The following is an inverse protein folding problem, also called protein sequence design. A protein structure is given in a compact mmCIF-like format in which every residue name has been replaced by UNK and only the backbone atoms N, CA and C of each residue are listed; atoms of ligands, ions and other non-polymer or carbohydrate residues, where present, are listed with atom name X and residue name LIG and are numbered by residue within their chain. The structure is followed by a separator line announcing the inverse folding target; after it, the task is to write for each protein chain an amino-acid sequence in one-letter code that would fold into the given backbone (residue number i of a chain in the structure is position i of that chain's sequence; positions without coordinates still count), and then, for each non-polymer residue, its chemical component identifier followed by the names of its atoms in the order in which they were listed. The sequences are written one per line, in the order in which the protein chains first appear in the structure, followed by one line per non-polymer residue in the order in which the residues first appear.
data_IF_745661312559
#
_entry.id   IF_745661312559
#
_cell.length_a   1.000
_cell.length_b   1.000
_cell.length_c   1.000
_cell.angle_alpha   90.00
_cell.angle_beta   90.00
_cell.angle_gamma   90.00
#
_symmetry.space_group_name_H-M   'P 1'
#
loop_
_entity.id
_entity.type
_entity.pdbx_description
1 polymer ?
#
# COMPACT_ATOMS: atom_id res chain seq x y z
N UNK A 1 82.20 44.88 -21.52
CA UNK A 1 82.06 44.39 -20.58
C UNK A 1 80.97 43.75 -20.15
N UNK A 2 81.41 42.79 -19.34
CA UNK A 2 80.11 41.38 -18.87
C UNK A 2 78.88 41.43 -18.73
N UNK A 3 77.89 40.57 -19.63
CA UNK A 3 77.51 39.39 -18.79
C UNK A 3 75.56 39.29 -19.83
N UNK A 4 75.95 37.74 -20.59
CA UNK A 4 75.15 36.45 -19.81
C UNK A 4 73.91 36.72 -19.58
N UNK A 5 73.22 35.95 -20.08
CA UNK A 5 72.88 34.53 -20.95
C UNK A 5 70.99 34.34 -20.78
N UNK A 6 70.62 33.69 -21.75
CA UNK A 6 70.29 32.37 -22.27
C UNK A 6 69.56 32.14 -23.48
N UNK A 7 69.36 32.01 -24.14
CA UNK A 7 68.95 31.90 -25.38
C UNK A 7 68.04 30.73 -25.17
N UNK A 8 66.38 31.28 -25.20
CA UNK A 8 65.63 29.29 -25.18
C UNK A 8 64.61 29.20 -26.80
N UNK A 9 65.42 28.65 -27.31
CA UNK A 9 64.83 27.69 -28.65
C UNK A 9 63.45 27.32 -28.29
N UNK A 10 62.49 27.78 -28.89
CA UNK A 10 61.13 27.27 -29.29
C UNK A 10 61.11 25.57 -30.09
N UNK A 11 60.76 24.84 -29.76
CA UNK A 11 60.26 23.17 -30.28
C UNK A 11 59.16 22.77 -29.75
N UNK A 12 58.51 22.36 -30.00
CA UNK A 12 57.82 20.86 -30.22
C UNK A 12 56.25 21.27 -30.76
N UNK A 13 55.92 20.24 -32.19
CA UNK A 13 55.54 19.28 -32.49
C UNK A 13 53.83 19.69 -32.07
N UNK A 14 53.23 18.77 -33.77
CA UNK A 14 51.63 19.21 -33.88
C UNK A 14 50.95 17.82 -32.81
N UNK A 15 50.66 17.95 -32.28
CA UNK A 15 49.44 17.16 -31.37
C UNK A 15 48.09 16.83 -32.30
N UNK A 16 48.01 15.41 -32.50
CA UNK A 16 46.95 14.75 -33.35
C UNK A 16 45.77 14.48 -32.30
N UNK A 17 44.82 15.55 -32.55
CA UNK A 17 43.18 15.17 -31.99
C UNK A 17 42.97 13.76 -31.71
N UNK A 18 43.19 13.25 -30.73
CA UNK A 18 42.15 12.21 -30.11
C UNK A 18 40.59 12.68 -29.94
N UNK A 19 39.65 12.66 -30.78
CA UNK A 19 38.54 12.43 -30.32
C UNK A 19 38.22 11.19 -29.54
N UNK A 20 37.83 11.88 -28.12
CA UNK A 20 37.42 11.11 -27.11
C UNK A 20 35.33 11.14 -27.25
N UNK A 21 35.36 10.37 -28.29
CA UNK A 21 33.54 10.04 -28.34
C UNK A 21 33.82 8.63 -27.83
N UNK A 22 32.81 9.36 -26.33
CA UNK A 22 31.71 8.25 -25.36
C UNK A 22 30.88 7.69 -25.61
N UNK A 23 31.09 6.83 -26.24
CA UNK A 23 29.55 6.04 -26.89
C UNK A 23 28.84 5.72 -25.21
N UNK A 24 27.59 6.43 -25.77
CA UNK A 24 26.26 5.62 -24.28
C UNK A 24 26.30 4.32 -24.75
N UNK A 25 26.10 3.48 -23.91
CA UNK A 25 25.38 2.37 -23.38
C UNK A 25 24.28 2.00 -24.45
N UNK A 26 24.40 1.55 -25.47
CA UNK A 26 22.59 0.98 -26.33
C UNK A 26 21.87 0.36 -25.49
N UNK A 27 21.19 0.73 -24.81
CA UNK A 27 19.97 -0.16 -23.56
C UNK A 27 19.10 -1.07 -24.96
N UNK A 28 19.84 -2.29 -24.64
CA UNK A 28 19.01 -3.60 -24.99
C UNK A 28 17.63 -3.99 -24.85
N UNK A 29 16.90 -3.62 -26.19
CA UNK A 29 15.17 -4.00 -26.17
C UNK A 29 15.39 -5.32 -26.10
N UNK A 30 14.92 -6.14 -25.00
CA UNK A 30 14.39 -6.91 -25.26
C UNK A 30 13.01 -7.50 -25.49
N UNK A 31 12.56 -8.63 -26.61
CA UNK A 31 11.28 -8.65 -27.08
C UNK A 31 10.13 -8.89 -26.60
N UNK A 32 9.48 -8.11 -26.53
CA UNK A 32 7.92 -7.94 -26.40
C UNK A 32 7.17 -9.43 -26.38
N UNK A 33 7.70 -10.40 -25.73
CA UNK A 33 7.06 -11.72 -25.94
C UNK A 33 7.51 -13.25 -24.70
N UNK A 34 7.14 -12.49 -23.54
CA UNK A 34 6.42 -13.33 -22.73
C UNK A 34 5.36 -13.04 -21.67
N UNK A 35 4.15 -13.37 -22.26
CA UNK A 35 3.05 -12.21 -20.94
C UNK A 35 3.04 -13.38 -20.52
N UNK A 36 3.43 -13.50 -19.40
CA UNK A 36 3.51 -14.56 -18.13
C UNK A 36 3.21 -13.16 -16.75
N UNK A 37 2.23 -12.91 -16.28
CA UNK A 37 2.54 -12.49 -14.74
C UNK A 37 3.76 -12.91 -14.29
N UNK A 38 3.96 -12.22 -14.04
CA UNK A 38 5.61 -12.80 -13.55
C UNK A 38 5.01 -12.58 -11.71
N UNK A 39 4.91 -13.60 -10.95
CA UNK A 39 5.07 -13.19 -9.36
C UNK A 39 5.75 -13.19 -9.19
N UNK A 40 6.57 -12.12 -9.18
CA UNK A 40 7.87 -11.27 -8.72
C UNK A 40 7.64 -10.23 -8.61
N UNK A 41 5.89 -9.66 -8.90
CA UNK A 41 5.28 -8.28 -8.82
C UNK A 41 4.42 -8.15 -7.49
N UNK A 42 4.14 -9.13 -6.98
CA UNK A 42 3.48 -8.86 -5.69
C UNK A 42 4.52 -8.54 -4.44
N UNK A 43 4.50 -7.45 -4.00
CA UNK A 43 4.78 -6.91 -2.43
C UNK A 43 4.23 -7.49 -1.59
N UNK A 44 5.26 -8.20 -0.92
CA UNK A 44 5.19 -9.14 -0.01
C UNK A 44 5.64 -8.55 1.49
N UNK A 45 5.94 -7.02 1.04
CA UNK A 45 6.10 -6.66 2.80
C UNK A 45 5.08 -5.93 3.36
N UNK A 46 3.89 -5.88 2.32
CA UNK A 46 2.90 -5.17 3.11
C UNK A 46 2.31 -5.89 4.24
N UNK A 47 2.08 -5.46 5.50
CA UNK A 47 1.82 -6.69 6.56
C UNK A 47 0.40 -6.96 6.25
N UNK A 48 -0.11 -8.02 6.55
CA UNK A 48 -1.47 -8.78 6.24
C UNK A 48 -1.49 -10.40 7.31
N UNK A 49 -2.10 -10.53 7.80
CA UNK A 49 -2.72 -11.40 8.50
C UNK A 49 -2.47 -12.88 7.64
N UNK A 50 -2.24 -13.68 8.15
CA UNK A 50 -2.07 -15.53 7.41
C UNK A 50 -3.38 -15.55 6.92
N UNK A 51 -4.75 -15.91 7.56
CA UNK A 51 -6.39 -15.93 7.72
C UNK A 51 -6.95 -14.63 6.25
N UNK A 52 -6.70 -13.04 6.48
CA UNK A 52 -6.81 -12.70 5.57
C UNK A 52 -6.30 -12.70 3.93
N UNK A 53 -4.67 -12.86 4.23
CA UNK A 53 -3.91 -13.18 2.48
C UNK A 53 -4.38 -14.14 1.81
N UNK A 54 -4.50 -15.55 2.46
CA UNK A 54 -5.29 -16.76 2.11
C UNK A 54 -6.95 -17.02 1.81
N UNK A 55 -7.35 -15.40 2.78
CA UNK A 55 -9.01 -14.98 1.89
C UNK A 55 -8.89 -14.38 0.78
N UNK A 56 -7.87 -13.71 0.85
CA UNK A 56 -8.44 -12.60 -0.69
C UNK A 56 -7.68 -13.28 -2.26
N UNK A 57 -6.31 -14.39 -1.77
CA UNK A 57 -6.59 -15.32 -2.57
C UNK A 57 -7.43 -16.44 -2.53
N UNK A 58 -8.47 -16.32 -1.91
CA UNK A 58 -9.32 -17.58 -2.11
C UNK A 58 -11.02 -16.49 -2.90
N UNK A 59 -10.57 -15.15 -2.58
CA UNK A 59 -12.02 -14.56 -3.14
C UNK A 59 -11.78 -14.18 -4.57
N UNK A 60 -10.34 -14.89 -5.34
CA UNK A 60 -10.07 -14.65 -6.71
C UNK A 60 -11.06 -16.13 -7.21
N UNK A 61 -11.29 -16.85 -6.16
CA UNK A 61 -11.65 -18.00 -7.00
C UNK A 61 -13.01 -18.31 -6.97
N UNK A 62 -13.71 -17.99 -7.94
CA UNK A 62 -14.72 -18.35 -8.44
C UNK A 62 -15.71 -17.72 -7.58
N UNK A 63 -17.33 -17.32 -8.65
CA UNK A 63 -18.44 -16.45 -7.44
C UNK A 63 -19.07 -17.07 -6.88
N UNK A 64 -19.36 -18.92 -7.20
CA UNK A 64 -20.52 -19.79 -6.19
C UNK A 64 -20.41 -19.13 -4.87
N UNK A 65 -18.97 -19.85 -3.97
CA UNK A 65 -19.02 -19.32 -2.55
C UNK A 65 -18.65 -18.35 -2.35
N UNK A 66 -19.31 -17.08 -2.15
CA UNK A 66 -18.78 -15.70 -1.59
C UNK A 66 -18.67 -15.88 0.06
N UNK A 67 -17.10 -15.75 0.20
CA UNK A 67 -16.87 -15.49 1.84
C UNK A 67 -17.32 -14.86 2.09
N UNK A 68 -18.05 -15.09 3.72
CA UNK A 68 -18.36 -13.76 4.12
C UNK A 68 -17.56 -12.33 4.87
N UNK A 69 -17.09 -11.76 4.72
CA UNK A 69 -16.48 -10.69 5.17
C UNK A 69 -15.87 -11.01 6.47
N UNK A 70 -14.39 -10.94 6.86
CA UNK A 70 -14.21 -11.31 8.26
C UNK A 70 -14.21 -10.07 9.33
N UNK A 71 -15.46 -10.23 9.51
CA UNK A 71 -15.09 -9.69 11.29
C UNK A 71 -14.40 -9.98 12.11
N UNK A 72 -13.65 -11.10 12.16
CA UNK A 72 -12.40 -11.36 12.82
C UNK A 72 -11.87 -12.90 12.38
N UNK A 73 -10.24 -12.49 12.09
CA UNK A 73 -9.20 -13.38 11.87
C UNK A 73 -10.22 -15.01 11.93
N UNK A 74 -10.80 -15.24 13.77
CA UNK A 74 -11.21 -16.51 14.17
C UNK A 74 -12.30 -16.96 13.14
N UNK A 75 -13.00 -15.91 12.80
CA UNK A 75 -14.27 -16.79 11.63
C UNK A 75 -13.79 -17.18 10.02
N UNK A 76 -12.48 -16.93 9.82
CA UNK A 76 -11.73 -17.50 8.66
C UNK A 76 -12.10 -18.82 8.26
N UNK A 77 -12.30 -19.54 9.66
CA UNK A 77 -12.84 -21.29 9.45
C UNK A 77 -13.02 -21.60 7.68
N UNK A 78 -13.83 -21.44 6.82
CA UNK A 78 -14.67 -21.60 6.15
C UNK A 78 -13.65 -21.27 4.65
N UNK A 79 -12.44 -19.83 4.97
CA UNK A 79 -11.51 -20.11 3.87
C UNK A 79 -10.53 -20.72 4.38
N UNK A 80 -10.03 -21.14 5.46
CA UNK A 80 -8.26 -21.73 5.94
C UNK A 80 -9.02 -23.39 5.17
N UNK A 81 -10.67 -23.56 5.77
CA UNK A 81 -10.88 -25.73 5.32
C UNK A 81 -10.73 -25.34 3.91
N UNK A 82 -11.22 -24.28 2.35
CA UNK A 82 -11.47 -24.15 1.53
C UNK A 82 -9.74 -24.08 0.59
N UNK A 83 -8.81 -23.47 1.51
CA UNK A 83 -7.48 -23.39 1.03
C UNK A 83 -6.63 -24.64 1.27
N UNK A 84 -7.48 -25.62 2.66
CA UNK A 84 -6.41 -27.03 2.13
C UNK A 84 -7.10 -28.13 1.24
N UNK A 85 -8.61 -28.06 1.02
CA UNK A 85 -9.20 -28.43 -0.01
C UNK A 85 -8.82 -28.33 -1.55
N UNK A 86 -8.32 -26.92 -1.61
CA UNK A 86 -7.36 -26.44 -2.80
C UNK A 86 -6.21 -26.48 -3.00
N UNK A 87 -5.35 -27.50 -2.03
CA UNK A 87 -3.89 -27.61 -1.43
C UNK A 87 -3.03 -26.61 -1.66
N UNK A 88 -3.66 -25.07 -1.21
CA UNK A 88 -2.67 -23.98 -1.14
C UNK A 88 -2.09 -24.22 0.45
N UNK A 89 -2.27 -24.67 1.25
CA UNK A 89 -1.99 -24.81 2.93
C UNK A 89 -2.18 -26.14 2.98
N UNK A 90 -1.53 -26.49 4.30
CA UNK A 90 -2.21 -27.71 5.06
C UNK A 90 -2.43 -27.44 6.65
N UNK A 91 -3.95 -27.35 6.98
CA UNK A 91 -4.57 -26.94 8.41
C UNK A 91 -3.25 -27.22 9.73
N UNK A 92 -3.13 -28.20 9.42
CA UNK A 92 -2.25 -28.82 10.40
C UNK A 92 -0.81 -28.01 11.04
N UNK A 93 -0.43 -27.21 9.51
CA UNK A 93 0.47 -26.20 9.82
C UNK A 93 -0.14 -24.31 10.48
N UNK A 94 -1.19 -24.39 10.26
CA UNK A 94 -1.86 -22.68 10.54
C UNK A 94 -2.75 -23.05 11.67
N UNK A 95 -2.05 -23.58 12.53
CA UNK A 95 -3.30 -23.63 13.71
C UNK A 95 -4.26 -22.22 14.20
N UNK A 96 -5.55 -22.42 14.80
CA UNK A 96 -6.65 -21.75 14.40
C UNK A 96 -5.98 -20.04 15.34
N UNK A 97 -5.03 -20.31 16.54
CA UNK A 97 -4.57 -19.17 17.16
C UNK A 97 -3.53 -17.76 16.16
N UNK A 98 -3.17 -19.01 15.35
CA UNK A 98 -2.02 -18.34 14.34
C UNK A 98 -2.31 -17.54 13.23
N UNK A 99 -3.99 -17.70 13.17
CA UNK A 99 -4.50 -17.23 11.43
C UNK A 99 -4.20 -15.18 12.08
N UNK A 100 -4.42 -15.05 12.73
CA UNK A 100 -4.27 -13.50 13.30
C UNK A 100 -2.74 -13.22 13.13
N UNK A 101 -1.82 -13.61 12.89
CA UNK A 101 -0.64 -13.36 13.26
C UNK A 101 -0.07 -12.84 11.42
N UNK A 102 0.79 -12.24 11.22
CA UNK A 102 1.40 -11.83 10.35
C UNK A 102 2.12 -12.82 9.23
N UNK A 103 1.96 -13.02 8.07
CA UNK A 103 2.12 -13.79 7.18
C UNK A 103 3.43 -13.16 6.75
N UNK A 104 4.08 -14.32 6.83
CA UNK A 104 6.16 -14.06 6.58
C UNK A 104 6.16 -13.98 5.11
N UNK A 105 7.45 -13.23 4.60
CA UNK A 105 7.26 -13.28 3.46
C UNK A 105 7.60 -14.52 2.60
N UNK A 106 8.33 -15.61 2.98
CA UNK A 106 8.54 -16.86 2.80
C UNK A 106 7.20 -17.58 2.65
N UNK A 107 6.55 -17.57 3.73
CA UNK A 107 5.05 -18.21 3.88
C UNK A 107 4.10 -17.51 2.93
N UNK A 108 4.02 -16.15 2.31
CA UNK A 108 3.33 -15.56 0.92
C UNK A 108 3.68 -16.10 -0.02
N UNK A 109 5.26 -16.42 -0.35
CA UNK A 109 5.85 -17.01 -1.43
C UNK A 109 5.41 -18.51 -1.81
N UNK A 110 5.57 -19.51 -0.52
CA UNK A 110 4.92 -20.87 -0.40
C UNK A 110 3.33 -21.16 -0.95
N UNK A 111 2.50 -20.01 -0.47
CA UNK A 111 0.95 -20.10 -0.48
C UNK A 111 0.67 -19.67 -2.48
N UNK A 112 1.72 -18.78 -2.48
CA UNK A 112 1.32 -18.38 -4.24
C UNK A 112 2.29 -19.03 -5.13
N UNK A 113 3.06 -20.09 -4.63
CA UNK A 113 3.67 -21.16 -5.43
C UNK A 113 2.51 -22.24 -6.02
N UNK A 114 1.69 -22.90 -4.10
CA UNK A 114 0.97 -23.56 -4.62
C UNK A 114 -0.52 -23.15 -5.70
N UNK A 115 -0.62 -21.85 -5.53
CA UNK A 115 -1.99 -21.42 -5.79
C UNK A 115 -1.71 -21.15 -7.60
N UNK A 116 -0.49 -21.02 -7.75
CA UNK A 116 0.09 -21.04 -9.14
C UNK A 116 -0.28 -22.68 -9.77
N UNK A 117 0.63 -23.52 -9.22
CA UNK A 117 0.38 -24.55 -9.33
C UNK A 117 -1.13 -25.17 -9.46
N UNK A 118 -2.20 -25.27 -9.32
CA UNK A 118 -3.58 -25.09 -9.19
C UNK A 118 -4.37 -24.53 -10.64
N UNK A 119 -5.18 -25.51 -10.83
CA UNK A 119 -5.57 -25.21 -11.97
C UNK A 119 -6.98 -24.53 -12.42
N UNK A 120 -7.21 -25.18 -10.60
CA UNK A 120 -8.89 -24.29 -10.72
C UNK A 120 -8.92 -22.52 -10.42
N UNK A 121 -7.52 -21.94 -10.07
CA UNK A 121 -7.13 -20.97 -9.43
C UNK A 121 -6.52 -20.33 -10.47
N UNK A 122 -7.24 -19.13 -10.35
CA UNK A 122 -6.89 -17.96 -11.59
C UNK A 122 -6.05 -16.86 -10.91
N UNK A 123 -4.76 -16.80 -12.21
CA UNK A 123 -3.96 -16.18 -11.24
C UNK A 123 -3.47 -14.75 -11.38
N UNK A 124 -4.32 -14.17 -12.63
CA UNK A 124 -4.36 -13.29 -13.13
C UNK A 124 -5.24 -12.40 -12.15
N UNK A 125 -6.29 -13.42 -11.64
CA UNK A 125 -7.42 -12.65 -10.65
C UNK A 125 -7.10 -12.71 -8.97
N UNK A 126 -6.22 -13.64 -8.81
CA UNK A 126 -5.38 -13.68 -7.32
C UNK A 126 -5.03 -12.13 -7.62
N UNK A 127 -3.95 -11.90 -8.73
CA UNK A 127 -2.73 -10.41 -8.88
C UNK A 127 -3.97 -9.90 -8.77
N UNK A 128 -4.83 -9.66 -9.30
CA UNK A 128 -5.56 -8.29 -9.07
C UNK A 128 -6.57 -8.01 -7.91
N UNK A 129 -6.79 -9.26 -7.17
CA UNK A 129 -7.57 -9.02 -5.71
C UNK A 129 -6.28 -8.63 -5.00
N UNK A 130 -5.25 -9.20 -5.16
CA UNK A 130 -4.00 -8.41 -3.91
C UNK A 130 -3.36 -7.41 -3.91
N UNK A 131 -3.33 -6.92 -5.82
CA UNK A 131 -3.09 -5.68 -5.83
C UNK A 131 -3.89 -4.42 -5.32
N UNK A 132 -5.49 -4.92 -4.76
CA UNK A 132 -6.07 -3.40 -4.23
C UNK A 132 -6.12 -4.03 -2.65
N UNK A 133 -6.00 -4.90 -2.46
CA UNK A 133 -5.83 -4.82 -0.95
C UNK A 133 -3.83 -4.63 -0.29
N UNK A 134 -3.02 -5.23 -1.08
CA UNK A 134 -1.24 -5.00 -0.75
C UNK A 134 -0.99 -3.58 -0.79
N UNK A 135 -1.66 -1.82 -0.80
CA UNK A 135 -1.42 -1.07 -1.20
C UNK A 135 0.32 -0.84 -0.95
N UNK A 136 0.92 -0.39 -1.38
CA UNK A 136 2.21 -0.16 -1.28
C UNK A 136 2.45 1.81 -1.34
N UNK A 137 1.89 2.34 -1.88
CA UNK A 137 2.14 3.49 -2.07
C UNK A 137 0.61 4.46 -2.19
N UNK A 138 0.58 5.65 -1.63
CA UNK A 138 -0.78 5.94 -1.39
C UNK A 138 -0.51 7.77 -2.00
N UNK A 139 -1.44 8.48 -2.98
CA UNK A 139 -1.31 9.45 -3.43
C UNK A 139 -2.52 10.26 -3.08
N UNK A 140 -2.26 11.74 -3.09
CA UNK A 140 -3.11 12.75 -2.98
C UNK A 140 -3.67 13.34 -3.74
N UNK A 141 -4.09 14.25 -4.45
CA UNK A 141 -4.23 14.97 -5.61
C UNK A 141 -2.73 14.66 -6.70
N UNK A 142 -2.43 13.53 -7.03
CA UNK A 142 -1.31 13.00 -8.00
C UNK A 142 -0.06 13.12 -6.87
N UNK A 143 0.24 13.47 -5.93
CA UNK A 143 1.31 13.78 -5.32
C UNK A 143 1.74 12.56 -4.14
N UNK A 144 2.70 11.88 -4.13
CA UNK A 144 2.97 10.72 -3.30
C UNK A 144 2.60 11.10 -1.50
N UNK A 145 2.13 10.55 -1.07
CA UNK A 145 2.57 10.52 0.19
C UNK A 145 3.58 9.76 0.97
N UNK A 146 4.69 10.85 1.35
CA UNK A 146 5.58 10.25 2.59
C UNK A 146 4.83 9.08 3.46
N UNK A 147 4.68 8.05 3.96
CA UNK A 147 4.48 6.82 4.94
C UNK A 147 5.78 6.87 5.86
N UNK A 148 6.79 7.69 5.63
CA UNK A 148 7.79 7.19 6.48
C UNK A 148 8.42 5.37 6.40
N UNK A 149 7.65 5.07 8.05
CA UNK A 149 8.04 3.68 8.61
C UNK A 149 6.29 2.93 8.51
N UNK A 150 5.45 3.97 8.59
CA UNK A 150 3.78 3.45 8.73
C UNK A 150 3.07 3.06 7.41
N UNK A 151 3.68 1.35 7.20
CA UNK A 151 3.12 1.12 5.72
C UNK A 151 1.19 0.80 6.45
N UNK A 152 1.03 1.29 4.54
CA UNK A 152 -0.53 0.59 4.87
C UNK A 152 -0.49 -0.64 5.62
N UNK A 153 -1.73 -1.11 6.15
CA UNK A 153 -2.13 -2.56 7.25
C UNK A 153 -3.37 -3.02 6.82
N UNK A 154 -3.72 -4.23 6.94
CA UNK A 154 -5.25 -4.72 6.87
C UNK A 154 -5.27 -5.43 8.22
N UNK A 155 -6.71 -5.37 8.18
CA UNK A 155 -7.51 -5.37 9.43
C UNK A 155 -8.72 -5.65 9.18
N UNK A 156 -9.49 -7.02 9.51
CA UNK A 156 -10.87 -7.04 9.48
C UNK A 156 -11.58 -7.18 7.99
N UNK A 157 -10.69 -7.66 6.93
CA UNK A 157 -11.31 -7.23 5.52
C UNK A 157 -11.01 -5.80 5.11
N UNK A 158 -10.12 -4.88 5.79
CA UNK A 158 -10.19 -3.68 5.41
C UNK A 158 -8.76 -2.93 5.36
N UNK A 159 -8.47 -1.77 4.55
CA UNK A 159 -7.29 -1.47 4.05
C UNK A 159 -7.26 -0.54 4.80
N UNK A 160 -6.15 -0.53 6.09
CA UNK A 160 -5.89 0.41 6.79
C UNK A 160 -5.05 1.58 6.76
N UNK A 161 -4.94 2.87 6.52
CA UNK A 161 -3.73 3.65 6.43
C UNK A 161 -3.83 4.49 7.44
N UNK A 162 -2.27 5.14 7.67
CA UNK A 162 -1.65 5.83 9.00
C UNK A 162 -2.37 7.50 8.80
N UNK A 163 -3.48 7.67 9.38
CA UNK A 163 -4.41 9.04 9.36
C UNK A 163 -4.27 10.13 9.41
N UNK A 164 -2.76 10.41 10.43
CA UNK A 164 -1.58 11.30 10.15
C UNK A 164 -1.15 12.03 8.44
N UNK A 165 -0.13 10.85 7.92
CA UNK A 165 0.02 10.77 6.79
C UNK A 165 -0.60 11.27 5.54
N UNK A 166 -1.90 10.54 5.52
CA UNK A 166 -3.04 11.11 4.56
C UNK A 166 -3.46 12.55 4.88
N UNK A 167 -4.34 12.43 5.78
CA UNK A 167 -4.78 13.77 6.38
C UNK A 167 -4.01 15.12 6.51
N UNK A 168 -2.71 15.00 6.59
CA UNK A 168 -2.12 16.06 6.54
C UNK A 168 -1.49 16.74 4.82
N UNK A 169 -1.47 15.56 4.18
CA UNK A 169 -1.63 15.00 2.79
C UNK A 169 -2.52 15.98 1.94
N UNK A 170 -3.73 15.75 2.81
CA UNK A 170 -5.02 16.12 2.30
C UNK A 170 -5.19 17.85 3.08
N UNK A 171 -4.18 18.42 3.24
CA UNK A 171 -4.17 19.21 4.14
C UNK A 171 -5.09 19.72 5.39
N UNK A 172 -4.76 18.87 6.43
CA UNK A 172 -5.89 18.30 7.68
C UNK A 172 -4.35 19.04 8.84
N UNK A 173 -4.82 19.73 9.59
CA UNK A 173 -3.76 19.59 10.98
C UNK A 173 -4.71 18.51 11.45
N UNK A 174 -3.42 18.13 12.36
CA UNK A 174 -4.15 16.72 13.12
C UNK A 174 -3.81 17.02 14.69
N UNK A 175 -4.49 17.08 15.72
CA UNK A 175 -4.09 16.59 16.96
C UNK A 175 -4.14 15.64 17.88
N UNK A 176 -4.10 15.30 18.44
CA UNK A 176 -4.09 13.62 19.32
C UNK A 176 -4.49 14.15 21.01
N UNK A 177 -5.83 13.78 21.19
CA UNK A 177 -6.23 13.71 22.87
C UNK A 177 -5.86 12.43 23.56
N UNK A 178 -4.88 12.24 24.13
CA UNK A 178 -4.36 10.95 24.51
C UNK A 178 -5.43 10.91 25.96
N UNK A 179 -6.27 11.40 26.51
CA UNK A 179 -7.24 10.91 27.68
C UNK A 179 -8.17 10.41 27.03
N UNK A 180 -8.52 10.76 26.11
CA UNK A 180 -9.90 10.34 25.39
C UNK A 180 -9.69 9.67 23.99
N UNK A 181 -9.08 9.19 23.69
CA UNK A 181 -7.98 8.20 22.75
C UNK A 181 -8.62 8.85 21.08
N UNK A 182 -8.46 10.48 21.43
CA UNK A 182 -9.33 11.43 19.81
C UNK A 182 -8.08 11.75 19.05
N UNK A 183 -8.15 11.52 17.74
CA UNK A 183 -7.51 12.31 16.71
C UNK A 183 -8.83 13.60 16.37
N UNK A 184 -8.10 14.43 16.15
CA UNK A 184 -9.07 15.60 15.74
C UNK A 184 -8.08 15.92 14.82
N UNK A 185 -8.86 16.21 13.20
CA UNK A 185 -8.78 16.74 12.31
C UNK A 185 -8.85 17.85 11.85
N UNK A 186 -8.45 19.10 11.64
CA UNK A 186 -9.34 20.56 10.89
C UNK A 186 -8.23 20.75 9.76
N UNK A 187 -8.37 21.79 9.01
CA UNK A 187 -8.68 22.38 7.65
C UNK A 187 -8.71 23.95 7.42
N UNK A 188 -9.82 24.51 8.64
CA UNK A 188 -10.21 25.75 8.54
C UNK A 188 -11.33 25.76 8.13
N UNK A 189 -12.34 24.63 7.47
CA UNK A 189 -13.21 24.43 6.76
C UNK A 189 -14.08 23.38 7.51
N UNK A 190 -13.48 22.46 7.54
CA UNK A 190 -13.82 20.90 8.36
C UNK A 190 -13.31 20.98 9.08
N UNK A 191 -14.12 20.29 10.42
CA UNK A 191 -13.19 19.30 11.39
C UNK A 191 -13.63 18.41 12.19
N UNK A 192 -13.24 17.13 12.05
CA UNK A 192 -13.31 15.65 12.13
C UNK A 192 -12.80 14.80 13.23
N UNK A 193 -13.51 14.01 13.72
CA UNK A 193 -13.11 13.41 15.22
C UNK A 193 -13.04 12.00 14.95
N UNK A 194 -11.58 11.41 15.09
CA UNK A 194 -11.55 9.93 15.00
C UNK A 194 -11.11 9.26 16.58
N UNK A 195 -11.92 8.77 17.21
CA UNK A 195 -11.73 8.10 18.48
C UNK A 195 -11.81 6.69 18.28
N UNK A 196 -10.23 6.25 18.99
CA UNK A 196 -9.85 4.92 18.82
C UNK A 196 -11.02 3.79 19.00
N UNK A 197 -11.28 2.82 18.82
CA UNK A 197 -12.26 1.33 18.92
C UNK A 197 -13.37 1.72 18.89
N UNK A 198 -13.98 3.06 18.07
CA UNK A 198 -15.33 3.70 17.51
C UNK A 198 -15.21 3.60 16.50
N UNK A 199 -16.01 2.73 15.42
CA UNK A 199 -16.63 2.36 14.48
C UNK A 199 -17.89 3.57 13.77
N UNK A 200 -17.65 5.41 14.03
CA UNK A 200 -18.57 6.19 13.58
C UNK A 200 -18.20 6.98 13.24
N UNK A 201 -17.93 7.45 12.07
CA UNK A 201 -16.96 9.01 11.07
C UNK A 201 -17.97 9.65 11.20
N UNK A 202 -17.99 11.20 11.05
CA UNK A 202 -18.43 12.45 10.66
C UNK A 202 -17.75 13.80 10.42
N UNK A 203 -18.23 14.35 9.92
CA UNK A 203 -17.49 16.08 10.19
C UNK A 203 -18.63 16.65 9.97
N UNK A 204 -17.87 18.09 10.72
CA UNK A 204 -18.84 19.19 10.54
C UNK A 204 -18.00 20.87 10.12
N UNK A 205 -19.34 21.54 9.36
CA UNK A 205 -18.32 22.95 9.10
C UNK A 205 -17.66 23.66 10.03
N UNK A 206 -17.11 24.12 9.55
CA UNK A 206 -16.16 25.12 10.72
C UNK A 206 -16.58 26.48 10.60
N UNK A 207 -17.17 26.52 9.17
CA UNK A 207 -17.70 28.31 9.08
C UNK A 207 -19.50 28.06 9.06
N UNK A 208 -20.11 27.02 8.81
CA UNK A 208 -21.24 26.91 8.88
C UNK A 208 -22.09 26.16 9.72
N UNK A 209 -23.35 26.33 10.25
CA UNK A 209 -24.31 25.26 11.04
C UNK A 209 -24.33 24.01 9.85
N UNK A 210 -23.92 22.96 10.26
CA UNK A 210 -23.36 21.85 9.52
C UNK A 210 -23.01 20.50 10.13
N UNK A 211 -23.29 19.34 9.89
CA UNK A 211 -22.56 18.41 9.82
C UNK A 211 -22.98 17.41 9.04
N UNK A 212 -21.94 15.81 8.30
CA UNK A 212 -21.96 14.75 7.95
C UNK A 212 -23.14 13.79 8.98
N UNK A 213 -24.48 13.11 8.41
CA UNK A 213 -24.61 12.42 8.80
C UNK A 213 -23.54 11.07 9.48
N UNK A 214 -23.23 10.65 10.83
CA UNK A 214 -22.36 9.35 11.39
C UNK A 214 -22.80 8.49 9.91
N UNK A 215 -21.18 7.56 9.68
CA UNK A 215 -21.47 6.24 8.53
C UNK A 215 -20.07 5.71 9.39
N UNK A 216 -20.66 3.96 9.24
CA UNK A 216 -19.48 3.09 9.52
C UNK A 216 -18.89 2.79 8.70
N UNK A 217 -17.45 2.97 8.32
CA UNK A 217 -16.62 1.80 7.45
C UNK A 217 -16.12 0.69 8.16
N UNK A 218 -17.05 -0.05 8.62
CA UNK A 218 -16.92 -1.27 8.66
C UNK A 218 -15.78 -1.56 9.90
N UNK A 219 -15.57 -0.79 10.33
CA UNK A 219 -14.08 -1.14 11.09
C UNK A 219 -13.58 0.20 12.34
N UNK A 220 -13.49 0.09 13.04
CA UNK A 220 -12.83 1.24 14.23
C UNK A 220 -11.58 1.19 14.12
N UNK A 221 -11.19 2.83 14.29
CA UNK A 221 -10.01 3.31 14.32
C UNK A 221 -8.82 2.44 15.52
N UNK A 222 -7.84 2.37 14.76
CA UNK A 222 -7.01 1.63 15.86
C UNK A 222 -5.44 1.93 16.09
N UNK A 223 -4.55 1.95 17.04
CA UNK A 223 -3.27 2.29 17.31
C UNK A 223 -2.18 1.01 16.98
N UNK A 224 -1.06 1.13 16.11
CA UNK A 224 -0.62 0.82 15.55
C UNK A 224 0.83 1.08 15.51
N UNK A 225 1.67 0.35 16.24
CA UNK A 225 3.36 1.38 16.04
C UNK A 225 3.02 2.59 17.19
N UNK A 226 2.28 2.94 17.75
CA UNK A 226 2.00 4.63 18.06
C UNK A 226 1.42 5.42 17.08
N UNK A 227 1.10 5.22 15.87
CA UNK A 227 0.35 5.39 15.03
C UNK A 227 -1.16 5.21 15.07
N UNK A 228 -1.79 6.04 14.39
CA UNK A 228 -3.57 6.21 14.26
C UNK A 228 -3.55 5.46 13.00
N UNK A 229 -4.61 4.19 12.67
CA UNK A 229 -4.88 4.29 11.95
C UNK A 229 -6.33 3.79 11.12
N UNK A 230 -6.75 4.29 10.21
CA UNK A 230 -8.50 4.11 10.18
C UNK A 230 -8.45 3.59 8.64
N UNK A 231 -9.36 2.76 8.69
CA UNK A 231 -10.06 2.23 7.33
C UNK A 231 -10.02 3.39 6.29
N UNK A 232 -9.50 2.90 4.98
CA UNK A 232 -9.47 3.83 3.63
C UNK A 232 -11.35 4.18 3.63
N UNK A 233 -11.92 3.50 3.88
CA UNK A 233 -13.14 4.26 3.39
C UNK A 233 -13.31 5.78 4.14
N UNK A 234 -13.00 5.95 4.88
CA UNK A 234 -13.11 7.23 6.25
C UNK A 234 -12.75 8.33 5.56
N UNK A 235 -11.39 7.99 4.26
CA UNK A 235 -11.07 9.52 3.46
C UNK A 235 -12.09 9.42 2.90
N UNK A 236 -13.52 8.28 2.35
CA UNK A 236 -14.40 9.19 1.33
C UNK A 236 -15.23 10.49 1.44
N UNK A 237 -15.48 10.64 3.01
CA UNK A 237 -15.78 11.90 3.32
C UNK A 237 -15.56 13.56 2.61
N UNK A 238 -13.92 12.91 2.21
CA UNK A 238 -13.29 14.00 2.03
C UNK A 238 -12.77 13.97 0.40
N UNK A 239 -12.27 12.99 -0.22
CA UNK A 239 -11.66 12.50 -1.13
C UNK A 239 -12.58 11.18 -2.06
N UNK A 240 -12.40 11.48 -3.44
CA UNK A 240 -12.50 9.87 -3.75
C UNK A 240 -11.57 9.58 -4.32
N UNK A 241 -11.95 8.19 -4.23
CA UNK A 241 -10.85 6.81 -4.02
C UNK A 241 -10.75 5.91 -5.47
N UNK A 242 -9.21 5.85 -6.03
CA UNK A 242 -9.01 4.66 -6.74
C UNK A 242 -8.34 4.11 -6.75
N UNK A 243 -7.98 2.85 -7.25
CA UNK A 243 -7.01 1.91 -6.38
C UNK A 243 -6.33 1.60 -8.21
N UNK A 244 -5.07 1.29 -8.33
CA UNK A 244 -4.17 0.53 -9.23
C UNK A 244 -3.12 0.62 -9.19
N UNK A 245 -2.33 -0.33 -9.61
CA UNK A 245 -0.92 -0.87 -9.74
C UNK A 245 -0.63 -0.72 -8.23
N UNK A 246 -1.08 -1.28 -7.20
CA UNK A 246 -0.46 -1.40 -6.05
C UNK A 246 -0.41 0.23 -5.27
N UNK A 247 -1.23 0.80 -5.48
CA UNK A 247 -1.32 2.37 -5.65
C UNK A 247 -2.79 2.74 -4.98
N UNK A 248 -3.25 3.47 -4.26
CA UNK A 248 -4.27 4.36 -3.47
C UNK A 248 -4.33 5.53 -4.09
N UNK A 249 -5.00 5.62 -5.01
CA UNK A 249 -5.42 7.53 -5.10
C UNK A 249 -6.31 7.79 -4.76
N UNK A 250 -6.07 9.21 -4.16
CA UNK A 250 -7.21 10.00 -3.54
C UNK A 250 -7.22 11.32 -4.26
N UNK A 251 -8.24 11.62 -4.76
CA UNK A 251 -8.67 13.10 -5.83
C UNK A 251 -9.26 13.75 -4.36
N UNK A 252 -8.90 15.05 -3.59
CA UNK A 252 -9.81 16.02 -2.68
C UNK A 252 -10.74 16.12 -3.76
N UNK A 253 -11.59 15.79 -2.93
CA UNK A 253 -13.63 16.70 -3.35
C UNK A 253 -13.37 18.13 -3.48
N UNK A 254 -13.18 18.31 -4.99
CA UNK A 254 -13.28 20.44 -5.30
C UNK A 254 -14.71 20.30 -4.55
N UNK A 255 -15.10 21.21 -3.30
CA UNK A 255 -15.91 21.76 -2.75
C UNK A 255 -16.07 23.33 -3.33
N UNK A 256 -16.74 23.77 -4.48
CA UNK A 256 -17.03 25.21 -4.72
C UNK A 256 -17.84 26.02 -3.31
#
# INVERSE_FOLDING_TARGET
MKKSLIWTLMAFVTFSSINLYASEPTKEIIPLADQGVSTHVINRNIPITKAEFITVILQAVNHKEQLPPIMDTHYALPAMERAEKLGIIELKDYPMETWSEMVSNEEKSGILSKAAANKEIDMEKVYKALSEVLIEKVTVDGETVDLGHNLPSHYMGQVMLPLRNIAEAMGFEVEWDAATYTATLNNGRIESKVQIGFDSYLYKSVNAIGMSAPFSAGVAPKLIDGSVYVPSEYFSMFADCTISDWTMHFINKSRE
#
